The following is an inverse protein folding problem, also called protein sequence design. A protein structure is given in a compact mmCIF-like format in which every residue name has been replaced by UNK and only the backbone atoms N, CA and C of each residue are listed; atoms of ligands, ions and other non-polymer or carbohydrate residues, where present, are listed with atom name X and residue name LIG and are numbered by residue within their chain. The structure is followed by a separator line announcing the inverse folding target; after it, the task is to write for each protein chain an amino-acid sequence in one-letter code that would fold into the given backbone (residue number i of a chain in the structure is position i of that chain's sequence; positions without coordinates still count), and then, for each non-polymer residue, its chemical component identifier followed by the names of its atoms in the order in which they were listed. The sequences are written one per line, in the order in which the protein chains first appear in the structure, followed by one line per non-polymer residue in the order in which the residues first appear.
data_IF_851165802337
#
_entry.id   IF_851165802337
#
_cell.length_a   1.000
_cell.length_b   1.000
_cell.length_c   1.000
_cell.angle_alpha   90.00
_cell.angle_beta   90.00
_cell.angle_gamma   90.00
#
_symmetry.space_group_name_H-M   'P 1'
#
loop_
_entity.id
_entity.type
_entity.pdbx_description
1 polymer ?
#
# COMPACT_ATOMS: atom_id res chain seq x y z
N UNK A 1 4.43 -1.30 -7.10
CA UNK A 1 5.01 -2.54 -5.86
C UNK A 1 3.37 -1.65 -4.65
N UNK A 2 3.27 -2.55 -4.48
CA UNK A 2 1.82 -2.54 -3.51
C UNK A 2 1.93 -3.50 -2.33
N UNK A 3 2.30 -2.61 -0.81
CA UNK A 3 2.58 -3.57 0.50
C UNK A 3 1.86 -3.20 1.61
N UNK A 4 0.98 -4.52 1.58
CA UNK A 4 0.00 -4.38 3.14
C UNK A 4 0.87 -4.61 4.27
N UNK A 5 0.03 -5.53 5.07
CA UNK A 5 0.66 -5.15 6.75
C UNK A 5 1.33 -6.75 6.95
N UNK A 6 0.43 -7.79 6.61
CA UNK A 6 0.39 -9.48 6.98
C UNK A 6 -0.32 -10.49 6.39
N UNK A 7 0.00 -11.11 6.04
CA UNK A 7 -1.17 -12.38 5.27
C UNK A 7 -1.92 -12.96 6.23
N UNK A 8 -3.05 -12.83 5.45
CA UNK A 8 -4.60 -13.54 6.57
C UNK A 8 -4.43 -14.42 5.96
N UNK A 9 -5.57 -15.56 6.59
CA UNK A 9 -5.38 -16.80 6.98
C UNK A 9 -5.74 -17.54 5.49
N UNK A 10 -6.65 -16.44 4.28
CA UNK A 10 -6.66 -17.52 3.25
C UNK A 10 -5.09 -17.21 2.17
N UNK A 11 -4.51 -16.05 2.56
CA UNK A 11 -3.20 -15.79 2.00
C UNK A 11 -2.07 -16.88 2.43
N UNK A 12 -2.37 -17.01 4.01
CA UNK A 12 -1.58 -18.32 4.53
C UNK A 12 -1.44 -19.45 3.81
N UNK A 13 -2.74 -19.80 3.96
CA UNK A 13 -3.48 -21.14 2.79
C UNK A 13 -3.08 -21.45 2.14
N UNK A 14 -2.74 -20.54 1.00
CA UNK A 14 -2.85 -20.61 -0.42
C UNK A 14 -1.26 -20.13 -1.13
N UNK A 15 -0.67 -19.05 -0.16
CA UNK A 15 0.41 -18.65 -0.55
C UNK A 15 0.44 -17.65 -1.90
N UNK A 16 -0.43 -16.86 -2.09
CA UNK A 16 -1.30 -16.11 -2.75
C UNK A 16 -1.70 -14.81 -1.73
N UNK A 17 -0.86 -13.46 -2.03
CA UNK A 17 -1.25 -12.09 -1.29
C UNK A 17 -2.56 -11.42 -1.66
N UNK A 18 -3.45 -11.09 -1.17
CA UNK A 18 -4.82 -10.62 -1.11
C UNK A 18 -5.58 -11.46 -2.00
N UNK A 19 -5.69 -12.64 -1.96
CA UNK A 19 -6.62 -13.60 -2.22
C UNK A 19 -8.06 -13.47 -1.84
N UNK A 20 -8.13 -12.92 -0.51
CA UNK A 20 -9.74 -12.79 0.08
C UNK A 20 -10.95 -11.89 -0.22
N UNK A 21 -11.52 -11.77 0.58
CA UNK A 21 -12.30 -10.34 0.61
C UNK A 21 -11.92 -8.95 0.17
N UNK A 22 -10.89 -8.57 0.81
CA UNK A 22 -9.76 -7.49 0.93
C UNK A 22 -9.47 -7.30 -0.35
N UNK A 23 -8.77 -8.37 -1.16
CA UNK A 23 -7.83 -8.77 -2.16
C UNK A 23 -9.16 -8.04 -3.49
N UNK A 24 -10.31 -8.63 -3.26
CA UNK A 24 -11.72 -8.38 -4.31
C UNK A 24 -11.82 -7.03 -4.17
N UNK A 25 -12.02 -6.39 -3.19
CA UNK A 25 -11.83 -4.85 -3.15
C UNK A 25 -10.17 -3.98 -3.70
N UNK A 26 -8.77 -4.47 -3.13
CA UNK A 26 -7.60 -4.41 -4.06
C UNK A 26 -7.79 -4.15 -5.54
N UNK A 27 -8.65 -5.49 -6.39
CA UNK A 27 -9.27 -5.66 -7.34
C UNK A 27 -9.86 -4.70 -8.12
N UNK A 28 -10.67 -4.26 -7.42
CA UNK A 28 -11.65 -2.68 -7.79
C UNK A 28 -10.78 -1.69 -8.08
N UNK A 29 -9.83 -1.50 -6.57
CA UNK A 29 -8.86 0.06 -7.05
C UNK A 29 -7.99 -0.57 -8.14
N UNK A 30 -7.12 -1.55 -8.45
CA UNK A 30 -6.23 -1.69 -9.19
C UNK A 30 -7.31 -1.14 -10.91
N UNK A 31 -8.41 -1.73 -11.36
CA UNK A 31 -9.55 -1.56 -12.18
C UNK A 31 -9.81 0.02 -12.30
N UNK A 32 -9.70 0.87 -11.01
CA UNK A 32 -10.21 1.86 -11.06
C UNK A 32 -8.84 2.75 -11.73
N UNK A 33 -7.77 2.36 -11.70
CA UNK A 33 -6.41 3.03 -12.22
C UNK A 33 -6.01 1.79 -13.13
N UNK A 34 -6.78 1.47 -13.88
CA UNK A 34 -6.61 0.66 -15.25
C UNK A 34 -5.30 -0.04 -15.19
N UNK A 35 -4.72 -0.63 -13.74
CA UNK A 35 -3.88 -1.33 -13.60
C UNK A 35 -4.04 -2.75 -13.73
N UNK A 36 -3.34 -3.90 -14.58
CA UNK A 36 -3.94 -4.81 -14.62
C UNK A 36 -3.15 -5.76 -13.11
N UNK A 37 -3.99 -6.75 -12.51
CA UNK A 37 -3.15 -7.23 -11.34
C UNK A 37 -1.92 -8.19 -11.56
N UNK A 38 -1.57 -8.38 -12.83
CA UNK A 38 -0.38 -9.10 -13.64
C UNK A 38 0.96 -7.93 -13.69
N UNK A 39 0.17 -6.75 -13.07
CA UNK A 39 1.23 -5.83 -13.62
C UNK A 39 1.77 -4.90 -12.06
N UNK A 40 1.27 -5.45 -11.29
CA UNK A 40 1.59 -4.68 -10.13
C UNK A 40 1.92 -6.45 -9.08
N UNK A 41 3.35 -5.79 -8.52
CA UNK A 41 3.78 -6.71 -7.49
C UNK A 41 2.91 -6.64 -6.21
N UNK A 42 2.54 -7.38 -5.45
CA UNK A 42 1.83 -7.33 -4.06
C UNK A 42 2.40 -8.17 -2.99
N UNK A 43 2.96 -7.42 -2.20
CA UNK A 43 3.75 -8.18 -0.87
C UNK A 43 2.74 -7.47 0.36
N UNK A 44 3.51 -7.74 1.16
CA UNK A 44 2.93 -7.10 3.11
C UNK A 44 4.62 -6.78 3.75
N UNK A 45 4.62 -5.96 4.53
CA UNK A 45 5.43 -5.72 5.58
C UNK A 45 6.07 -6.91 6.46
N UNK A 46 4.51 -7.85 6.71
CA UNK A 46 5.44 -9.29 7.03
C UNK A 46 5.04 -10.22 6.00
N UNK A 47 6.31 -11.18 5.97
CA UNK A 47 5.98 -12.74 5.51
C UNK A 47 4.85 -13.78 6.10
N UNK A 48 5.08 -13.30 7.32
CA UNK A 48 4.01 -14.75 8.31
C UNK A 48 3.20 -14.09 8.33
N UNK A 49 2.01 -15.31 8.76
CA UNK A 49 0.51 -14.43 9.34
C UNK A 49 0.50 -14.51 11.01
N UNK A 50 0.94 -13.65 11.63
CA UNK A 50 0.70 -13.29 13.19
C UNK A 50 -0.72 -14.25 13.41
N UNK A 51 -0.70 -14.70 14.53
CA UNK A 51 -1.80 -15.79 15.52
C UNK A 51 -2.63 -14.78 15.57
N UNK A 52 -3.66 -15.57 14.71
CA UNK A 52 -5.09 -15.25 15.21
C UNK A 52 -5.64 -13.54 14.37
N UNK A 53 -4.60 -13.41 13.20
CA UNK A 53 -4.39 -12.24 12.64
C UNK A 53 -4.51 -10.87 13.51
N UNK A 54 -4.12 -11.02 14.66
CA UNK A 54 -3.40 -9.40 15.26
C UNK A 54 -2.18 -8.95 14.63
N UNK A 55 -2.61 -7.57 15.09
CA UNK A 55 -1.40 -6.69 14.87
C UNK A 55 -0.03 -7.46 14.68
N UNK A 56 1.25 -7.35 13.88
CA UNK A 56 2.53 -7.96 14.02
C UNK A 56 3.42 -6.90 15.06
N UNK A 57 4.04 -7.40 15.88
CA UNK A 57 4.71 -6.73 16.81
C UNK A 57 5.76 -6.36 16.00
N UNK A 58 6.58 -5.11 17.02
CA UNK A 58 8.02 -4.75 16.34
C UNK A 58 9.02 -5.71 16.08
N UNK A 59 9.00 -6.54 16.60
CA UNK A 59 10.60 -7.97 16.07
C UNK A 59 10.28 -8.44 15.52
N UNK A 60 8.86 -8.55 14.57
CA UNK A 60 8.05 -9.58 13.75
C UNK A 60 8.75 -8.21 12.61
N UNK A 61 8.03 -7.07 12.61
CA UNK A 61 8.26 -6.34 11.22
C UNK A 61 9.73 -6.67 11.29
N UNK A 62 10.83 -5.91 12.05
CA UNK A 62 12.38 -6.23 12.24
C UNK A 62 12.42 -6.90 11.30
N UNK A 63 12.46 -8.33 11.62
CA UNK A 63 12.62 -9.40 10.90
C UNK A 63 12.43 -9.71 9.44
N UNK A 64 11.23 -8.97 9.38
CA UNK A 64 10.85 -9.12 7.97
C UNK A 64 11.43 -7.92 6.96
N UNK A 65 11.69 -6.67 7.69
CA UNK A 65 11.99 -5.30 6.95
C UNK A 65 12.74 -6.16 5.99
N UNK A 66 14.00 -6.60 6.38
CA UNK A 66 14.81 -6.79 4.77
C UNK A 66 14.45 -7.10 3.57
N UNK A 67 13.24 -8.73 3.85
CA UNK A 67 13.29 -9.45 2.74
C UNK A 67 12.35 -8.16 2.08
N UNK A 68 11.86 -7.11 2.67
CA UNK A 68 10.49 -5.32 1.97
C UNK A 68 11.71 -5.39 1.44
N UNK A 69 12.80 -4.69 1.79
CA UNK A 69 14.21 -3.62 1.07
C UNK A 69 14.33 -4.64 0.05
N UNK A 70 14.97 -5.73 0.09
CA UNK A 70 15.07 -6.99 -1.24
C UNK A 70 14.48 -6.68 -2.58
N UNK A 71 13.44 -7.00 -1.80
CA UNK A 71 12.26 -7.00 -2.80
C UNK A 71 11.95 -5.21 -3.46
N UNK A 72 11.97 -4.69 -2.93
CA UNK A 72 12.14 -2.89 -3.54
C UNK A 72 13.45 -3.04 -4.51
N UNK A 73 14.43 -3.42 -3.95
CA UNK A 73 15.90 -3.06 -4.63
C UNK A 73 15.65 -4.12 -5.80
N UNK A 74 15.38 -4.54 -6.01
CA UNK A 74 15.41 -6.16 -6.81
C UNK A 74 14.01 -5.32 -8.47
N UNK A 75 12.81 -5.11 -7.62
CA UNK A 75 11.39 -4.77 -8.43
C UNK A 75 12.44 -3.67 -9.29
N UNK A 76 12.74 -2.14 -8.68
CA UNK A 76 12.95 -0.68 -8.71
C UNK A 76 11.50 -0.02 -9.13
N UNK A 77 10.77 -0.36 -8.31
CA UNK A 77 9.43 0.24 -8.35
C UNK A 77 9.39 1.60 -8.60
N UNK A 78 8.60 2.10 -9.80
CA UNK A 78 8.38 3.51 -10.04
C UNK A 78 7.62 4.44 -8.11
N UNK A 79 6.52 3.50 -8.12
CA UNK A 79 5.75 3.61 -7.26
C UNK A 79 5.60 2.31 -5.84
N UNK A 80 5.74 2.72 -4.47
CA UNK A 80 5.40 2.29 -4.09
C UNK A 80 3.82 2.64 -3.14
N UNK A 81 2.32 1.76 -2.98
CA UNK A 81 1.29 1.92 -2.51
C UNK A 81 1.38 1.44 -1.05
N UNK A 82 1.15 2.08 -0.54
CA UNK A 82 1.15 1.94 1.17
C UNK A 82 -0.37 1.77 1.64
N UNK A 83 -0.70 0.48 1.34
CA UNK A 83 -2.10 0.07 1.83
C UNK A 83 -2.31 -0.13 2.99
N UNK A 84 -3.08 0.98 3.66
CA UNK A 84 -2.75 1.31 5.14
C UNK A 84 -1.73 1.89 5.82
N UNK A 85 -2.46 2.43 7.15
CA UNK A 85 -1.64 2.50 7.82
C UNK A 85 -0.35 1.71 8.72
N UNK A 86 -0.54 0.34 8.66
CA UNK A 86 0.16 -0.44 8.88
C UNK A 86 1.23 -0.72 7.63
N UNK A 87 1.29 -0.80 6.25
CA UNK A 87 1.68 -1.00 5.12
C UNK A 87 2.61 0.32 5.07
N UNK A 88 1.96 1.31 4.99
CA UNK A 88 2.77 2.53 5.66
C UNK A 88 4.45 2.76 6.78
N UNK A 89 3.54 2.15 7.63
CA UNK A 89 4.42 2.23 8.90
C UNK A 89 6.03 1.28 8.64
N UNK A 90 5.61 -0.15 7.36
CA UNK A 90 6.73 -0.91 6.99
C UNK A 90 7.89 -0.20 5.66
N UNK A 91 7.23 1.06 5.51
CA UNK A 91 7.88 1.96 4.18
C UNK A 91 8.95 3.22 4.80
N UNK A 92 7.76 3.93 5.49
CA UNK A 92 8.69 5.22 6.52
C UNK A 92 9.28 4.92 7.76
N UNK A 93 9.90 5.32 8.39
CA UNK A 93 10.48 4.74 9.61
C UNK A 93 9.63 6.10 10.73
N UNK A 94 9.48 7.31 10.65
CA UNK A 94 8.84 8.10 11.26
C UNK A 94 6.88 8.63 10.55
N UNK A 95 6.02 7.45 10.42
CA UNK A 95 4.58 7.81 9.79
C UNK A 95 3.81 8.82 10.81
N UNK A 96 3.30 9.31 9.78
CA UNK A 96 2.02 10.61 10.74
C UNK A 96 1.68 9.48 11.22
N UNK A 97 1.03 10.73 12.99
CA UNK A 97 0.07 9.43 13.86
C UNK A 97 -1.60 8.99 13.52
N UNK A 98 -1.87 9.83 12.47
CA UNK A 98 -3.00 10.28 11.44
C UNK A 98 -3.19 9.51 9.93
N UNK A 99 -3.39 8.55 10.36
CA UNK A 99 -3.28 7.88 8.65
C UNK A 99 -3.82 8.49 7.81
N UNK A 100 -5.53 9.15 7.90
CA UNK A 100 -6.34 10.76 7.56
C UNK A 100 -5.51 11.66 6.56
N UNK A 101 -4.45 12.24 7.22
CA UNK A 101 -3.52 13.17 7.13
C UNK A 101 -2.24 12.87 6.02
N UNK A 102 -2.40 11.60 5.02
CA UNK A 102 -1.22 11.49 4.23
C UNK A 102 -1.70 10.48 3.18
N UNK A 103 -3.25 10.20 3.92
CA UNK A 103 -4.29 9.13 2.71
C UNK A 103 -4.77 9.99 1.26
N UNK A 104 -4.30 9.28 0.02
CA UNK A 104 -4.18 9.44 -1.10
C UNK A 104 -3.20 10.75 -1.44
N UNK A 105 -1.86 10.59 -1.01
CA UNK A 105 -0.64 11.74 -1.10
C UNK A 105 0.15 10.59 -0.99
N UNK A 106 1.73 11.45 -1.55
CA UNK A 106 2.67 10.96 -1.58
C UNK A 106 3.73 11.06 -0.51
N UNK A 107 4.20 9.53 0.12
CA UNK A 107 5.51 10.72 1.27
C UNK A 107 6.77 9.69 0.74
N UNK A 108 8.08 10.23 1.37
CA UNK A 108 9.07 10.22 0.74
C UNK A 108 9.50 8.22 1.38
N UNK A 109 9.80 7.36 0.75
CA UNK A 109 9.75 6.15 1.17
C UNK A 109 10.88 5.78 0.89
N UNK A 110 11.83 4.05 1.08
CA UNK A 110 12.91 3.72 1.08
C UNK A 110 13.04 4.33 -0.55
N UNK A 111 14.99 4.60 -0.11
CA UNK A 111 15.74 4.80 -1.07
C UNK A 111 14.74 6.14 -2.06
N UNK A 112 14.20 7.27 -2.03
CA UNK A 112 13.64 8.03 -2.11
C UNK A 112 12.34 7.61 -3.26
N UNK A 113 11.86 6.00 -3.36
CA UNK A 113 10.97 5.96 -3.85
C UNK A 113 9.70 6.53 -3.51
N UNK A 114 8.70 7.20 -4.04
CA UNK A 114 7.60 8.02 -3.63
C UNK A 114 7.03 7.01 -3.77
N UNK A 115 5.78 7.18 -2.23
CA UNK A 115 5.10 5.88 -1.38
C UNK A 115 3.54 6.72 -1.38
N UNK A 116 2.68 6.09 -2.33
CA UNK A 116 1.16 6.81 -2.28
C UNK A 116 0.47 5.82 -1.48
N UNK A 117 -0.51 6.49 -0.27
CA UNK A 117 -0.62 6.01 0.78
C UNK A 117 -2.14 5.90 0.61
N UNK A 118 -3.06 4.57 0.19
CA UNK A 118 -3.96 4.30 0.39
C UNK A 118 -4.76 3.62 1.51
N UNK A 119 -5.96 3.81 1.51
CA UNK A 119 -7.18 3.24 2.49
C UNK A 119 -7.07 1.62 2.08
N UNK A 120 -6.62 0.79 3.34
CA UNK A 120 -6.38 -0.63 3.30
C UNK A 120 -8.05 -1.34 2.57
N UNK A 121 -7.79 -2.03 1.57
CA UNK A 121 -8.92 -2.81 1.14
C UNK A 121 -9.94 -3.46 2.17
N UNK A 122 -9.45 -3.90 3.03
CA UNK A 122 -10.40 -4.34 4.17
C UNK A 122 -11.21 -2.64 4.79
N UNK A 123 -10.82 -2.06 4.63
CA UNK A 123 -11.68 -0.91 5.46
C UNK A 123 -12.63 -0.76 4.60
N UNK A 124 -13.31 -0.48 3.78
CA UNK A 124 -14.17 -0.51 2.60
C UNK A 124 -14.93 -1.40 3.02
N UNK A 125 -14.76 -2.83 3.43
CA UNK A 125 -15.56 -3.95 4.16
C UNK A 125 -16.65 -3.51 5.24
N UNK A 126 -15.91 -2.85 6.10
CA UNK A 126 -16.88 -2.38 7.43
C UNK A 126 -17.28 -1.08 7.18
N UNK A 127 -16.66 0.53 6.32
CA UNK A 127 -16.60 1.34 5.95
C UNK A 127 -17.38 1.37 4.51
N UNK A 128 -18.57 1.37 3.97
CA UNK A 128 -18.83 1.55 2.98
C UNK A 128 -18.58 3.21 2.39
N UNK A 129 -19.31 4.06 2.98
CA UNK A 129 -18.84 5.34 2.47
C UNK A 129 -17.40 5.53 2.28
N UNK A 130 -16.31 4.73 2.25
CA UNK A 130 -15.20 5.15 2.20
C UNK A 130 -14.76 5.03 0.86
N UNK A 131 -15.56 3.82 -0.10
CA UNK A 131 -15.61 3.01 -1.13
C UNK A 131 -15.29 4.17 -1.90
N UNK A 132 -16.14 5.25 -2.31
CA UNK A 132 -15.86 6.11 -3.63
C UNK A 132 -14.56 6.88 -3.66
N UNK A 133 -14.15 7.39 -2.16
CA UNK A 133 -13.21 7.78 -2.16
C UNK A 133 -11.86 7.14 -2.28
N UNK A 134 -12.07 5.67 -1.95
CA UNK A 134 -10.86 5.00 -2.04
C UNK A 134 -11.14 4.78 -3.73
N UNK A 135 -11.93 4.65 -4.65
CA UNK A 135 -11.74 4.59 -5.88
C UNK A 135 -11.15 5.73 -6.56
N UNK A 136 -11.69 6.80 -6.17
CA UNK A 136 -11.19 8.37 -6.74
C UNK A 136 -9.87 8.38 -6.37
N UNK A 137 -9.32 8.09 -5.25
CA UNK A 137 -7.64 7.81 -4.99
C UNK A 137 -7.25 6.93 -6.17
N UNK A 138 -7.29 5.57 -6.05
CA UNK A 138 -6.91 4.75 -6.97
C UNK A 138 -6.70 5.09 -8.71
N UNK A 139 -8.08 5.86 -8.88
CA UNK A 139 -8.59 6.67 -10.11
C UNK A 139 -7.05 7.61 -10.60
N UNK A 140 -7.02 8.39 -9.89
CA UNK A 140 -6.54 9.25 -9.77
C UNK A 140 -4.65 8.94 -9.98
N UNK A 141 -4.29 7.62 -9.03
CA UNK A 141 -2.77 7.15 -9.12
C UNK A 141 -2.44 6.71 -10.55
N UNK A 142 -3.47 5.99 -11.28
CA UNK A 142 -4.05 5.39 -12.47
C UNK A 142 -3.48 6.45 -13.26
N UNK A 143 -4.22 7.90 -13.28
CA UNK A 143 -3.63 8.83 -13.86
C UNK A 143 -2.43 9.38 -14.43
N UNK A 144 -2.16 9.37 -12.92
CA UNK A 144 -0.91 10.03 -12.82
C UNK A 144 0.57 9.00 -13.35
N UNK A 145 0.45 7.89 -13.18
CA UNK A 145 0.86 6.62 -13.89
C UNK A 145 1.39 6.87 -15.50
N UNK A 146 -0.05 7.10 -15.74
CA UNK A 146 -0.01 7.07 -17.48
C UNK A 146 0.15 8.10 -17.77
N UNK A 147 0.51 9.56 -17.32
CA UNK A 147 1.26 10.73 -17.74
C UNK A 147 2.44 10.50 -17.16
N UNK A 148 3.45 9.35 -17.00
CA UNK A 148 4.68 9.20 -16.72
C UNK A 148 5.10 9.18 -15.58
N UNK A 149 4.19 9.23 -14.33
CA UNK A 149 4.47 8.91 -13.09
C UNK A 149 5.86 10.51 -12.46
N UNK A 150 5.63 11.81 -13.02
CA UNK A 150 6.13 12.99 -12.52
C UNK A 150 5.92 13.60 -11.43
N UNK A 151 6.73 13.59 -10.26
CA UNK A 151 6.44 14.30 -8.92
C UNK A 151 6.22 15.32 -8.95
N UNK A 152 7.24 16.25 -9.34
CA UNK A 152 6.76 17.70 -9.88
C UNK A 152 5.45 18.32 -10.87
N UNK A 153 4.68 16.76 -10.99
CA UNK A 153 3.61 17.23 -11.45
C UNK A 153 2.59 17.20 -10.68
N UNK A 154 2.86 16.08 -9.51
CA UNK A 154 1.84 16.26 -8.33
C UNK A 154 1.21 17.21 -7.50
N UNK A 155 -0.49 17.58 -7.35
CA UNK A 155 -0.73 18.71 -6.78
C UNK A 155 -0.48 19.08 -5.49
N UNK A 156 -0.32 20.11 -4.60
CA UNK A 156 0.49 20.61 -3.22
C UNK A 156 -0.57 19.56 -2.47
N UNK A 157 -2.09 19.72 -2.64
CA UNK A 157 -2.64 18.42 -2.08
C UNK A 157 -2.22 17.49 -1.54
N UNK A 158 -2.03 16.31 -3.19
CA UNK A 158 -1.66 15.56 -2.95
C UNK A 158 -0.08 15.08 -2.53
N UNK A 159 0.84 16.13 -2.39
CA UNK A 159 2.05 16.20 -1.10
C UNK A 159 1.90 15.86 0.24
N UNK A 160 2.45 15.12 0.50
CA UNK A 160 2.85 15.75 1.62
C UNK A 160 3.94 16.58 2.25
N UNK A 161 3.56 17.66 3.06
CA UNK A 161 4.84 19.20 3.52
C UNK A 161 6.27 18.25 3.99
N UNK A 162 7.04 18.22 3.45
CA UNK A 162 8.57 18.20 4.55
C UNK A 162 8.58 18.18 5.38
N UNK A 163 8.72 17.41 6.59
CA UNK A 163 8.84 17.09 7.71
C UNK A 163 10.41 18.24 8.19
#
# INVERSE_FOLDING_TARGET
MLVGEAPGRNEDETGRPFCGAAGKNLDLGLAAAGLPRSDVFVTSINKCRPPKNRDPKPDEKAACKPFLLEQTDALQPKVLVALGRHGLSGLVDSPPKQFGEVRGRFVVGPGGVPVFCSLHPAAIIYRQTWRETYLDDWAWLGRWLSDGADMDAVPAERQTPAV
#
